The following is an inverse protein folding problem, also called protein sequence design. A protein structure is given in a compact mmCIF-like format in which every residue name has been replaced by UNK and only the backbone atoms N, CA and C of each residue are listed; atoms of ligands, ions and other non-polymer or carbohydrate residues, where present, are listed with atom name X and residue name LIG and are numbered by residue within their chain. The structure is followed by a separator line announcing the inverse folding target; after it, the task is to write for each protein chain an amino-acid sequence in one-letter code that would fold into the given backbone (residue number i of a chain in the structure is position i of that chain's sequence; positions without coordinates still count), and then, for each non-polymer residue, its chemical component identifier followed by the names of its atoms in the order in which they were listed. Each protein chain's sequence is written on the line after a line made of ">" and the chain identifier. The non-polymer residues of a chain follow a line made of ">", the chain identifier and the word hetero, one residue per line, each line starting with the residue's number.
data_IF_601531426563
#
_entry.id   IF_601531426563
#
_cell.length_a   1.000
_cell.length_b   1.000
_cell.length_c   1.000
_cell.angle_alpha   90.00
_cell.angle_beta   90.00
_cell.angle_gamma   90.00
#
_symmetry.space_group_name_H-M   'P 1'
#
loop_
_entity.id
_entity.type
_entity.pdbx_description
1 polymer ?
#
# COMPACT_ATOMS: atom_id res chain seq x y z
N UNK A 1 18.20 31.65 -15.46
CA UNK A 1 17.01 31.29 -15.09
C UNK A 1 17.72 29.83 -14.16
N UNK A 2 18.05 29.42 -12.87
CA UNK A 2 18.01 28.20 -12.51
C UNK A 2 17.17 27.66 -12.57
N UNK A 3 16.53 26.32 -12.80
CA UNK A 3 15.85 25.30 -12.36
C UNK A 3 15.52 25.49 -10.78
N UNK A 4 14.26 25.47 -9.66
CA UNK A 4 14.55 24.91 -8.30
C UNK A 4 15.20 23.87 -8.55
N UNK A 5 15.62 24.18 -7.44
CA UNK A 5 16.77 22.57 -6.78
C UNK A 5 15.88 21.71 -6.51
N UNK A 6 14.85 20.81 -6.93
CA UNK A 6 14.37 19.82 -6.69
C UNK A 6 14.40 18.79 -5.82
N UNK A 7 15.56 18.57 -5.78
CA UNK A 7 16.72 17.93 -5.29
C UNK A 7 17.24 17.78 -3.55
N UNK A 8 16.76 18.91 -2.97
CA UNK A 8 17.12 19.33 -1.56
C UNK A 8 15.77 18.76 -1.11
N UNK A 9 14.81 18.76 -1.12
CA UNK A 9 13.27 18.16 -0.52
C UNK A 9 13.11 17.44 -0.12
N UNK A 10 13.41 16.36 -1.27
CA UNK A 10 12.60 14.88 -1.59
C UNK A 10 12.77 13.61 -0.34
N UNK A 11 14.52 14.21 0.01
CA UNK A 11 14.66 13.38 1.20
C UNK A 11 13.90 13.86 3.12
N UNK A 12 13.68 15.09 3.02
CA UNK A 12 12.75 15.79 3.84
C UNK A 12 11.44 15.64 4.08
N UNK A 13 11.30 15.87 2.91
CA UNK A 13 9.60 15.39 2.17
C UNK A 13 9.55 14.18 2.44
N UNK A 14 10.63 13.32 2.35
CA UNK A 14 9.57 11.47 2.03
C UNK A 14 9.61 11.48 3.76
N UNK A 15 10.27 11.72 4.69
CA UNK A 15 10.71 11.60 6.29
C UNK A 15 8.93 12.07 6.62
N UNK A 16 8.75 13.12 6.12
CA UNK A 16 7.34 14.39 6.68
C UNK A 16 6.54 12.81 6.28
N UNK A 17 6.39 12.49 4.97
CA UNK A 17 5.31 11.17 4.58
C UNK A 17 5.48 9.69 5.08
N UNK A 18 6.97 9.57 6.02
CA UNK A 18 7.11 8.12 6.35
C UNK A 18 5.22 7.36 7.12
N UNK A 19 5.52 7.90 7.95
CA UNK A 19 3.99 7.39 9.25
C UNK A 19 3.06 6.99 8.33
N UNK A 20 2.49 8.04 7.28
CA UNK A 20 1.75 7.66 5.49
C UNK A 20 1.73 6.33 5.78
N UNK A 21 3.29 6.39 4.61
CA UNK A 21 3.64 5.50 4.27
C UNK A 21 3.15 4.09 4.41
N UNK A 22 4.04 4.13 5.85
CA UNK A 22 3.59 3.00 6.74
C UNK A 22 2.57 2.10 7.09
N UNK A 23 1.42 3.31 6.67
CA UNK A 23 0.07 2.76 7.28
C UNK A 23 -0.31 2.21 5.90
N UNK A 24 -0.24 2.60 4.41
CA UNK A 24 -0.42 2.44 3.22
C UNK A 24 0.33 0.78 2.89
N UNK A 25 1.66 0.78 3.34
CA UNK A 25 2.15 -0.68 2.97
C UNK A 25 1.65 -1.29 3.97
N UNK A 26 1.39 -1.28 4.95
CA UNK A 26 0.96 -2.16 6.06
C UNK A 26 -1.12 -2.76 5.53
N UNK A 27 -1.63 -1.68 4.84
CA UNK A 27 -2.74 -2.18 4.61
C UNK A 27 -2.59 -3.18 3.03
N UNK A 28 -1.02 -2.99 2.56
CA UNK A 28 -1.14 -4.02 1.15
C UNK A 28 -0.52 -5.04 1.90
N UNK A 29 0.63 -5.28 2.77
CA UNK A 29 1.31 -6.46 3.23
C UNK A 29 0.06 -7.25 4.14
N UNK A 30 -0.48 -6.38 5.06
CA UNK A 30 -0.82 -7.07 6.19
C UNK A 30 -0.16 -7.49 7.24
N UNK A 31 1.37 -7.21 7.23
CA UNK A 31 1.77 -7.34 8.23
C UNK A 31 3.23 -6.24 8.45
N UNK A 32 3.42 -5.87 9.77
CA UNK A 32 3.78 -5.14 9.78
C UNK A 32 5.83 -4.87 9.75
N UNK A 33 6.55 -5.54 9.91
CA UNK A 33 7.62 -6.30 9.64
C UNK A 33 7.70 -6.13 8.11
N UNK A 34 7.31 -7.23 7.12
CA UNK A 34 7.33 -6.81 6.02
C UNK A 34 6.35 -4.96 5.14
N UNK A 35 5.86 -4.61 5.84
CA UNK A 35 6.02 -3.47 5.43
C UNK A 35 6.76 -2.73 5.74
N UNK A 36 7.53 -2.46 6.75
CA UNK A 36 8.76 -1.73 6.85
C UNK A 36 10.08 -2.08 6.33
N UNK A 37 9.77 -3.55 5.50
CA UNK A 37 11.22 -4.00 4.59
C UNK A 37 10.47 -3.33 3.48
N UNK A 38 9.60 -3.56 3.11
CA UNK A 38 9.10 -2.65 1.69
C UNK A 38 9.13 -1.26 1.51
N UNK A 39 9.30 -0.67 2.75
CA UNK A 39 9.39 0.74 2.88
C UNK A 39 10.53 1.05 2.54
N UNK A 40 11.52 0.44 3.41
CA UNK A 40 12.89 0.82 3.12
C UNK A 40 13.12 0.88 1.82
N UNK A 41 13.00 -0.36 1.12
CA UNK A 41 13.49 -0.84 -0.11
C UNK A 41 13.04 0.17 -1.41
N UNK A 42 11.40 0.48 -1.25
CA UNK A 42 11.18 1.60 -2.07
C UNK A 42 11.75 3.50 -1.62
N UNK A 43 11.90 2.85 -0.46
CA UNK A 43 12.56 4.79 -0.14
C UNK A 43 13.40 4.90 -0.67
N UNK A 44 14.77 3.98 -0.47
CA UNK A 44 15.90 4.23 -1.49
C UNK A 44 15.54 4.00 -3.34
N UNK A 45 14.70 3.36 -3.31
CA UNK A 45 15.01 3.53 -5.19
C UNK A 45 14.01 4.91 -5.15
N UNK A 46 12.62 5.64 -4.44
CA UNK A 46 12.87 7.17 -4.54
C UNK A 46 14.19 7.78 -4.83
N UNK A 47 14.80 7.12 -3.54
CA UNK A 47 15.99 8.46 -3.35
C UNK A 47 16.92 8.50 -5.01
N UNK A 48 16.62 7.38 -5.25
CA UNK A 48 17.96 7.23 -6.28
C UNK A 48 17.01 7.82 -7.63
N UNK A 49 15.77 7.02 -7.72
CA UNK A 49 14.97 7.67 -9.00
C UNK A 49 14.23 9.29 -8.98
N UNK A 50 14.70 10.09 -7.99
CA UNK A 50 14.35 11.47 -7.70
C UNK A 50 14.49 12.18 -8.96
N UNK A 51 15.48 12.18 -10.03
CA UNK A 51 15.18 12.77 -10.94
C UNK A 51 14.68 12.33 -11.93
N UNK A 52 13.79 11.16 -11.91
CA UNK A 52 12.41 10.89 -12.61
C UNK A 52 11.43 11.37 -12.55
N UNK A 53 11.15 11.97 -11.24
CA UNK A 53 10.13 12.75 -10.85
C UNK A 53 9.92 14.42 -11.72
N UNK A 54 9.19 14.46 -12.51
CA UNK A 54 9.26 16.12 -12.83
C UNK A 54 8.23 16.99 -12.61
N UNK A 55 7.85 16.45 -11.52
CA UNK A 55 6.40 17.56 -11.10
C UNK A 55 5.05 17.15 -11.58
N UNK A 56 5.18 16.30 -12.55
CA UNK A 56 4.01 15.66 -13.40
C UNK A 56 2.91 15.29 -12.75
N UNK A 57 3.15 14.44 -11.90
CA UNK A 57 1.87 14.55 -10.42
C UNK A 57 2.52 14.78 -9.01
N UNK A 58 1.81 15.19 -8.17
CA UNK A 58 2.31 15.35 -6.60
C UNK A 58 3.12 14.69 -5.96
N UNK A 59 4.12 15.19 -5.27
CA UNK A 59 5.17 13.81 -4.97
C UNK A 59 4.56 12.47 -4.10
N UNK A 60 2.91 13.02 -3.32
CA UNK A 60 2.66 11.92 -2.42
C UNK A 60 1.85 10.70 -3.27
N UNK A 61 1.50 11.13 -4.56
CA UNK A 61 0.67 10.27 -5.26
C UNK A 61 1.83 9.55 -6.01
N UNK A 62 2.60 10.00 -6.51
CA UNK A 62 4.12 9.18 -6.82
C UNK A 62 4.47 7.85 -5.59
N UNK A 63 4.67 8.56 -4.43
CA UNK A 63 5.36 7.74 -3.78
C UNK A 63 4.20 6.40 -3.68
N UNK A 64 3.58 7.16 -2.96
CA UNK A 64 2.42 5.81 -2.69
C UNK A 64 2.76 5.08 -3.97
N UNK A 65 2.04 5.17 -5.27
CA UNK A 65 2.52 4.37 -6.54
C UNK A 65 3.49 3.16 -6.43
N UNK A 66 4.87 4.59 -5.74
CA UNK A 66 6.17 3.08 -5.69
C UNK A 66 5.62 2.38 -4.64
N UNK A 67 5.21 2.28 -3.56
CA UNK A 67 5.03 1.08 -2.84
C UNK A 67 4.06 0.14 -3.17
N UNK A 68 2.98 0.87 -4.15
CA UNK A 68 2.08 -0.45 -4.55
C UNK A 68 3.32 -1.68 -5.63
N UNK A 69 3.77 -0.51 -6.19
CA UNK A 69 4.44 -1.36 -7.72
C UNK A 69 5.69 -1.81 -6.85
N UNK A 70 6.27 -1.97 -5.95
CA UNK A 70 7.67 -2.53 -4.89
C UNK A 70 6.37 -3.93 -4.23
N UNK A 71 4.98 -3.43 -4.16
CA UNK A 71 4.04 -4.99 -3.50
C UNK A 71 4.49 -5.80 -4.84
N UNK A 72 4.08 -5.40 -5.61
CA UNK A 72 3.56 -5.65 -6.80
C UNK A 72 4.34 -7.09 -6.82
N UNK A 73 6.22 -6.45 -7.18
CA UNK A 73 7.22 -7.27 -7.51
C UNK A 73 7.39 -8.06 -6.59
N UNK A 74 7.50 -7.78 -5.24
CA UNK A 74 7.67 -8.59 -4.26
C UNK A 74 6.67 -9.64 -4.02
N UNK A 75 5.50 -9.52 -4.42
CA UNK A 75 4.24 -10.78 -4.67
C UNK A 75 4.89 -11.67 -5.85
N UNK A 76 5.16 -10.88 -7.35
CA UNK A 76 5.83 -12.03 -8.28
C UNK A 76 6.65 -12.42 -7.88
N UNK A 77 7.84 -12.18 -7.24
CA UNK A 77 8.96 -12.83 -6.66
C UNK A 77 8.49 -14.34 -5.80
N UNK A 78 7.85 -13.71 -4.98
CA UNK A 78 6.92 -14.98 -3.88
C UNK A 78 6.73 -15.97 -4.34
N UNK A 79 5.83 -15.49 -5.89
CA UNK A 79 4.87 -16.65 -6.43
C UNK A 79 5.84 -17.64 -7.34
N UNK A 80 7.04 -16.54 -7.77
CA UNK A 80 8.15 -17.44 -9.19
C UNK A 80 8.65 -18.65 -8.06
N UNK A 81 9.11 -18.05 -6.93
CA UNK A 81 9.79 -18.96 -6.23
C UNK A 81 8.94 -20.32 -5.17
N UNK A 82 7.76 -20.00 -5.12
CA UNK A 82 7.07 -21.14 -5.05
C UNK A 82 6.84 -22.34 -5.83
N UNK A 83 6.28 -21.06 -6.83
CA UNK A 83 5.96 -22.29 -8.22
C UNK A 83 7.77 -23.26 -8.25
N UNK A 84 8.68 -22.88 -8.49
CA UNK A 84 10.13 -23.17 -8.30
C UNK A 84 10.15 -24.34 -7.54
N UNK A 85 10.05 -23.82 -5.94
CA UNK A 85 10.28 -25.04 -5.15
C UNK A 85 9.01 -25.86 -5.29
N UNK A 86 7.54 -25.96 -5.41
CA UNK A 86 6.95 -27.22 -5.79
C UNK A 86 6.94 -28.07 -6.91
N UNK A 87 7.88 -27.25 -8.00
CA UNK A 87 8.43 -28.46 -9.02
C UNK A 87 9.69 -29.39 -9.04
N UNK A 88 10.25 -28.98 -6.97
CA UNK A 88 11.14 -29.55 -6.44
C UNK A 88 10.78 -30.68 -5.14
N UNK A 89 9.33 -30.00 -5.10
CA UNK A 89 8.94 -30.96 -3.29
C UNK A 89 7.34 -31.46 -4.53
N UNK A 90 7.42 -32.66 -4.72
CA UNK A 90 6.17 -34.27 -4.32
C UNK A 90 6.38 -33.45 -2.85
N UNK A 91 4.77 -33.90 -2.66
CA UNK A 91 4.09 -33.80 -1.50
C UNK A 91 4.54 -33.04 -0.27
N UNK A 92 4.34 -31.86 0.32
CA UNK A 92 3.49 -31.80 1.30
C UNK A 92 2.94 -30.36 1.50
N UNK A 93 1.28 -30.82 1.68
CA UNK A 93 0.50 -29.74 1.48
C UNK A 93 0.30 -28.30 2.67
N UNK A 94 1.15 -27.58 2.28
CA UNK A 94 1.20 -26.47 3.47
C UNK A 94 0.78 -25.58 2.60
N UNK A 95 -0.68 -25.49 2.26
CA UNK A 95 -1.30 -23.81 2.20
C UNK A 95 -0.92 -22.32 3.04
N UNK A 96 0.23 -22.11 1.76
CA UNK A 96 1.38 -21.02 2.02
C UNK A 96 0.15 -20.01 2.12
N UNK A 97 0.71 -19.23 3.32
CA UNK A 97 -0.18 -18.21 4.29
C UNK A 97 -1.61 -17.02 3.81
N UNK A 98 -2.61 -17.45 4.48
CA UNK A 98 -3.21 -16.12 4.00
C UNK A 98 -2.65 -14.80 4.07
N UNK A 99 -3.26 -14.67 3.22
CA UNK A 99 -2.59 -12.84 3.30
C UNK A 99 -3.61 -12.59 4.40
N UNK A 100 -3.16 -12.00 5.47
CA UNK A 100 -4.47 -11.99 6.90
C UNK A 100 -5.16 -10.42 6.76
N UNK A 101 -5.70 -10.45 6.06
CA UNK A 101 -6.91 -9.35 5.71
C UNK A 101 -6.52 -7.91 6.41
N UNK A 102 -5.68 -7.35 6.48
CA UNK A 102 -5.64 -5.88 7.33
C UNK A 102 -7.77 -5.41 8.06
N UNK A 103 -7.68 -5.31 9.04
CA UNK A 103 -8.74 -5.57 9.83
C UNK A 103 -9.87 -6.18 9.27
N UNK A 104 -9.27 -7.59 8.63
CA UNK A 104 -10.90 -8.61 8.30
C UNK A 104 -11.64 -7.95 7.05
N UNK A 105 -10.76 -7.22 6.31
CA UNK A 105 -11.32 -6.79 4.93
C UNK A 105 -10.80 -7.76 3.92
N UNK A 106 -11.41 -7.97 2.90
CA UNK A 106 -11.01 -8.43 1.68
C UNK A 106 -9.87 -7.55 1.35
N UNK A 107 -8.75 -8.23 0.35
CA UNK A 107 -7.53 -7.52 -0.34
C UNK A 107 -8.41 -6.15 -0.92
N UNK A 108 -7.52 -5.15 -1.03
CA UNK A 108 -8.49 -3.77 -1.62
C UNK A 108 -9.12 -3.14 -1.01
N UNK A 109 -9.86 -3.84 -0.58
CA UNK A 109 -10.76 -2.56 0.43
C UNK A 109 -9.93 -1.87 1.65
N UNK A 110 -8.93 -2.10 2.05
CA UNK A 110 -8.58 -1.74 3.60
C UNK A 110 -7.54 -0.60 2.55
N UNK A 111 -7.00 -0.46 1.74
CA UNK A 111 -6.24 -0.19 0.59
C UNK A 111 -7.12 1.51 0.17
N UNK A 112 -7.46 0.77 -0.27
CA UNK A 112 -9.24 2.23 -1.24
C UNK A 112 -9.60 2.95 0.06
N UNK A 113 -9.97 2.33 1.17
CA UNK A 113 -10.21 3.20 1.98
C UNK A 113 -9.59 4.14 2.99
N UNK A 114 -8.34 3.88 3.32
CA UNK A 114 -6.99 4.60 3.45
C UNK A 114 -6.85 5.73 2.33
N UNK A 115 -6.49 5.51 0.95
CA UNK A 115 -6.26 6.13 0.43
C UNK A 115 -7.52 7.87 0.46
N UNK A 116 -8.55 6.89 0.08
CA UNK A 116 -10.14 8.52 -0.22
C UNK A 116 -10.60 8.86 1.22
N UNK A 117 -10.44 8.17 2.58
CA UNK A 117 -11.34 8.53 3.49
C UNK A 117 -10.08 8.81 4.46
N UNK A 118 -9.37 8.48 4.61
CA UNK A 118 -7.56 8.54 5.25
C UNK A 118 -6.44 9.90 4.90
N UNK A 119 -6.49 9.69 4.11
CA UNK A 119 -5.31 10.56 3.42
C UNK A 119 -6.39 11.24 2.13
N UNK A 120 -7.37 11.40 2.39
CA UNK A 120 -7.95 12.73 1.56
C UNK A 120 -7.48 12.61 0.14
N UNK A 121 -7.30 11.64 -0.50
CA UNK A 121 -6.89 11.44 -2.48
C UNK A 121 -8.37 11.44 -3.29
N UNK A 122 -8.38 11.73 -4.19
CA UNK A 122 -9.80 11.79 -5.13
C UNK A 122 -9.71 10.35 -5.33
N UNK A 123 -10.75 10.13 -6.07
CA UNK A 123 -10.80 8.56 -6.44
C UNK A 123 -9.99 8.10 -8.18
N UNK A 124 -9.75 9.78 -8.70
CA UNK A 124 -8.61 9.25 -9.91
C UNK A 124 -7.33 9.36 -9.21
N UNK A 125 -6.94 9.82 -8.51
CA UNK A 125 -5.63 9.71 -8.00
C UNK A 125 -5.51 8.41 -7.11
N UNK A 126 -6.47 8.40 -6.65
CA UNK A 126 -6.60 6.22 -5.93
C UNK A 126 -6.59 5.50 -6.91
N UNK A 127 -7.30 5.47 -7.91
CA UNK A 127 -6.99 5.00 -8.96
C UNK A 127 -5.76 4.66 -9.35
N UNK A 128 -5.13 5.69 -10.09
CA UNK A 128 -3.35 5.94 -10.17
C UNK A 128 -3.03 5.24 -9.03
N UNK A 129 -3.00 5.34 -7.99
CA UNK A 129 -1.90 4.94 -6.88
C UNK A 129 -2.22 3.22 -7.16
N UNK A 130 -3.41 2.83 -6.93
CA UNK A 130 -3.68 1.37 -7.04
C UNK A 130 -3.79 0.42 -8.31
N UNK A 131 -3.74 1.32 -9.42
CA UNK A 131 -3.42 0.58 -10.84
C UNK A 131 -4.35 0.02 -11.22
N UNK A 132 -5.80 0.95 -10.78
CA UNK A 132 -7.37 0.21 -11.04
C UNK A 132 -8.52 1.51 -11.28
N UNK A 133 -9.41 0.76 -11.97
CA UNK A 133 -10.21 2.40 -12.57
C UNK A 133 -10.65 2.93 -11.55
N UNK A 134 -11.55 4.49 -11.63
CA UNK A 134 -12.10 4.79 -10.56
C UNK A 134 -13.37 4.49 -10.27
N UNK A 135 -14.01 3.78 -11.06
CA UNK A 135 -15.43 2.93 -10.80
C UNK A 135 -14.84 1.79 -9.74
N UNK A 136 -13.84 1.18 -9.64
CA UNK A 136 -13.74 0.02 -8.62
C UNK A 136 -13.36 1.04 -7.40
N UNK A 137 -12.94 1.91 -7.78
CA UNK A 137 -12.55 2.50 -6.54
C UNK A 137 -13.77 3.12 -5.80
N UNK A 138 -14.46 3.47 -6.33
CA UNK A 138 -16.16 3.81 -5.56
C UNK A 138 -16.85 2.53 -5.05
N UNK A 139 -16.67 0.85 -5.90
CA UNK A 139 -17.51 -0.17 -5.72
C UNK A 139 -16.63 -0.40 -4.57
N UNK A 140 -15.43 -0.29 -4.47
CA UNK A 140 -14.50 -0.67 -3.05
C UNK A 140 -14.52 -0.10 -1.90
N UNK A 141 -15.22 0.89 -1.99
CA UNK A 141 -15.09 2.03 -0.79
C UNK A 141 -16.29 1.76 -0.47
N UNK A 142 -17.32 1.85 -0.95
CA UNK A 142 -18.96 1.36 -0.78
C UNK A 142 -18.62 -0.26 0.24
N UNK A 143 -18.25 -0.80 -0.36
CA UNK A 143 -17.89 -2.41 0.48
C UNK A 143 -17.49 -2.26 1.58
N UNK A 144 -15.84 -1.32 1.61
CA UNK A 144 -15.24 -1.08 2.60
C UNK A 144 -15.78 -0.19 3.40
N UNK A 145 -16.84 0.58 3.57
CA UNK A 145 -17.64 1.34 4.26
C UNK A 145 -18.39 0.29 5.13
N UNK A 146 -19.29 -0.44 4.63
CA UNK A 146 -20.39 -1.47 4.84
C UNK A 146 -19.73 -2.54 5.69
N UNK A 147 -18.77 -3.02 5.19
CA UNK A 147 -18.23 -3.45 6.02
C UNK A 147 -17.57 -3.23 7.58
N UNK A 148 -17.39 -1.66 7.49
CA UNK A 148 -16.82 -1.48 8.60
C UNK A 148 -18.19 -0.88 9.90
N UNK A 149 -19.20 -0.58 9.28
CA UNK A 149 -20.41 -0.30 9.50
C UNK A 149 -21.12 -1.75 10.39
N UNK A 150 -20.95 -2.89 10.11
CA UNK A 150 -21.38 -4.29 10.04
C UNK A 150 -20.64 -4.56 11.30
N UNK A 151 -19.43 -4.48 11.42
CA UNK A 151 -18.78 -5.02 12.85
C UNK A 151 -19.89 -4.19 14.43
N UNK A 152 -19.52 -5.26 14.99
CA UNK A 152 -20.44 -4.39 16.32
C UNK A 152 -19.39 -3.95 17.22
N UNK A 153 -19.47 -2.62 17.28
CA UNK A 153 -18.35 -1.63 18.18
C UNK A 153 -19.14 -2.50 19.76
N UNK A 154 -17.51 -3.39 19.53
CA UNK A 154 -17.12 -3.72 21.03
C UNK A 154 -16.46 -2.94 22.05
N UNK A 155 -17.52 -2.01 22.21
CA UNK A 155 -17.28 -0.85 23.58
C UNK A 155 -18.04 -1.69 24.49
N UNK A 156 -17.44 -2.66 25.38
CA UNK A 156 -18.39 -2.68 26.39
C UNK A 156 -17.69 -1.88 27.13
N UNK A 157 -18.91 -0.48 27.87
CA UNK A 157 -18.61 0.50 28.68
C UNK A 157 -18.49 -0.29 30.32
N UNK A 158 -17.40 -0.78 30.62
CA UNK A 158 -16.89 -1.30 31.81
C UNK A 158 -17.61 -0.10 32.87
N UNK A 159 -18.80 -0.46 33.29
CA UNK A 159 -19.29 0.61 34.21
C UNK A 159 -18.62 -0.36 35.71
N UNK A 160 -18.10 0.21 36.39
CA UNK A 160 -18.07 -0.31 37.73
C UNK A 160 -18.70 0.65 38.31
#
# INVERSE_FOLDING_TARGET
>A
MNPPAVSTDIRRDLVALLPRLRRFAQTLTGDANAADSLLREVCARVILKSHHWKGECRLESWVFNQIRIGWSDELRKHNRQESLSKQNAEATGVRGGESKAFLGMPEGLASTLLLVDVEGFDYSEAASILGVTPELISSRLCAARLALSSKPSGFTEKRA
#
